data_IF_179683863752
#
_entry.id   IF_179683863752
#
_cell.length_a   1.000
_cell.length_b   1.000
_cell.length_c   1.000
_cell.angle_alpha   90.00
_cell.angle_beta   90.00
_cell.angle_gamma   90.00
#
_symmetry.space_group_name_H-M   'P 1'
#
loop_
_entity.id
_entity.type
_entity.pdbx_description
1 polymer ?
#
# COMPACT_ATOMS: atom_id res chain seq x y z
N UNK A 1 27.52 -12.95 -18.06
CA UNK A 1 26.19 -12.34 -18.04
C UNK A 1 25.64 -11.23 -17.24
N UNK A 2 25.12 -10.35 -17.48
CA UNK A 2 24.30 -9.44 -16.71
C UNK A 2 23.21 -9.79 -16.69
N UNK A 3 22.92 -9.03 -15.11
CA UNK A 3 21.46 -9.33 -14.61
C UNK A 3 20.78 -9.62 -15.23
N UNK A 4 20.20 -8.03 -16.45
CA UNK A 4 19.09 -8.73 -17.09
C UNK A 4 19.02 -9.55 -18.21
N UNK A 5 20.38 -9.72 -18.62
CA UNK A 5 20.25 -10.98 -19.78
C UNK A 5 20.25 -12.32 -19.41
N UNK A 6 20.32 -12.51 -18.01
CA UNK A 6 20.18 -13.88 -17.24
C UNK A 6 19.11 -13.92 -17.15
N UNK A 7 18.20 -12.94 -16.13
CA UNK A 7 16.51 -12.80 -16.31
C UNK A 7 15.30 -13.21 -17.48
N UNK A 8 16.26 -12.34 -18.61
CA UNK A 8 15.49 -12.61 -19.72
C UNK A 8 16.20 -14.09 -20.90
N UNK A 9 16.97 -14.20 -20.50
CA UNK A 9 17.01 -15.95 -20.76
C UNK A 9 16.07 -17.07 -19.81
N UNK A 10 16.07 -16.85 -18.53
CA UNK A 10 15.70 -17.62 -17.26
C UNK A 10 13.73 -17.44 -17.94
N UNK A 11 13.39 -16.40 -18.14
CA UNK A 11 11.89 -16.04 -18.40
C UNK A 11 11.83 -16.60 -19.46
N UNK A 12 11.98 -16.55 -20.69
CA UNK A 12 12.47 -17.33 -22.18
C UNK A 12 11.71 -19.08 -21.72
N UNK A 13 13.37 -19.33 -20.79
CA UNK A 13 13.05 -21.31 -20.30
C UNK A 13 11.65 -21.29 -19.72
N UNK A 14 11.49 -20.30 -18.84
CA UNK A 14 9.92 -20.62 -18.11
C UNK A 14 8.37 -20.48 -18.88
N UNK A 15 8.80 -19.66 -20.23
CA UNK A 15 7.41 -19.69 -21.10
C UNK A 15 7.77 -20.33 -21.70
N UNK A 16 8.75 -21.41 -22.03
CA UNK A 16 8.79 -22.62 -23.07
C UNK A 16 7.83 -23.80 -21.98
N UNK A 17 7.95 -23.72 -20.81
CA UNK A 17 7.07 -24.75 -20.86
C UNK A 17 6.06 -24.43 -19.69
N UNK A 18 5.17 -23.39 -20.08
CA UNK A 18 3.76 -23.01 -19.63
C UNK A 18 2.57 -24.17 -19.45
N UNK A 19 2.64 -24.48 -20.94
CA UNK A 19 1.48 -25.59 -21.01
C UNK A 19 1.84 -27.30 -20.59
N UNK A 20 3.05 -27.62 -19.96
CA UNK A 20 3.31 -28.43 -19.30
C UNK A 20 3.95 -28.36 -17.45
N UNK A 21 2.23 -28.95 -16.93
CA UNK A 21 2.02 -29.13 -15.54
C UNK A 21 3.36 -29.97 -14.77
N UNK A 22 3.41 -30.93 -15.20
CA UNK A 22 4.87 -31.34 -14.35
C UNK A 22 5.86 -30.59 -14.67
N UNK A 23 6.41 -29.92 -15.83
CA UNK A 23 7.47 -29.15 -15.82
C UNK A 23 7.51 -28.13 -15.02
N UNK A 24 6.09 -27.32 -15.00
CA UNK A 24 5.79 -26.05 -13.77
C UNK A 24 5.74 -27.24 -12.13
N UNK A 25 5.44 -27.88 -12.21
CA UNK A 25 5.40 -28.14 -10.67
C UNK A 25 7.06 -28.13 -10.37
N UNK A 26 7.73 -29.00 -10.99
CA UNK A 26 9.24 -29.04 -10.78
C UNK A 26 9.97 -27.57 -10.64
N UNK A 27 9.51 -26.95 -11.57
CA UNK A 27 10.26 -25.35 -11.38
C UNK A 27 10.02 -24.54 -9.89
N UNK A 28 8.32 -25.04 -9.67
CA UNK A 28 7.51 -24.61 -8.32
C UNK A 28 8.56 -24.99 -7.50
N UNK A 29 8.58 -26.61 -7.58
CA UNK A 29 9.10 -26.71 -6.02
C UNK A 29 10.37 -26.62 -5.66
N UNK A 30 11.41 -26.30 -7.15
CA UNK A 30 13.06 -26.28 -6.88
C UNK A 30 12.93 -24.54 -6.27
N UNK A 31 12.17 -23.99 -7.03
CA UNK A 31 11.74 -22.28 -6.37
C UNK A 31 11.70 -22.19 -5.09
N UNK A 32 10.53 -23.12 -4.39
CA UNK A 32 10.10 -22.80 -3.00
C UNK A 32 11.52 -23.46 -2.10
N UNK A 33 12.18 -24.70 -2.53
CA UNK A 33 13.11 -25.12 -1.89
C UNK A 33 14.53 -24.42 -1.77
N UNK A 34 14.49 -23.94 -2.86
CA UNK A 34 16.06 -23.78 -3.07
C UNK A 34 16.03 -22.14 -3.05
N UNK A 35 15.28 -21.58 -3.18
CA UNK A 35 15.75 -19.84 -3.43
C UNK A 35 14.65 -19.06 -2.47
N UNK A 36 13.44 -19.50 -2.65
CA UNK A 36 11.95 -18.91 -1.97
C UNK A 36 12.07 -18.90 -1.02
N UNK A 37 12.74 -17.58 -0.40
CA UNK A 37 13.36 -17.24 0.79
C UNK A 37 11.52 -16.58 1.13
N UNK A 38 10.59 -16.95 2.25
CA UNK A 38 9.28 -16.55 2.59
C UNK A 38 10.15 -14.96 3.18
N UNK A 39 9.02 -14.11 2.57
CA UNK A 39 10.09 -12.59 3.17
C UNK A 39 9.45 -12.84 4.66
N UNK A 40 10.26 -12.40 5.86
CA UNK A 40 9.97 -12.18 6.97
C UNK A 40 8.67 -11.48 7.25
N UNK A 41 7.69 -11.32 7.77
CA UNK A 41 6.77 -10.36 8.05
C UNK A 41 7.12 -9.23 8.69
N UNK A 42 7.29 -8.19 7.89
CA UNK A 42 8.13 -6.83 7.82
C UNK A 42 7.77 -6.49 9.45
N UNK A 43 7.97 -6.42 10.42
CA UNK A 43 7.38 -6.32 12.00
C UNK A 43 7.88 -4.83 12.22
N UNK A 44 6.55 -4.11 12.46
CA UNK A 44 6.50 -2.66 12.44
C UNK A 44 7.19 -2.89 14.24
N UNK A 45 7.94 -2.00 14.60
CA UNK A 45 8.07 -2.22 16.42
C UNK A 45 7.40 -2.10 16.96
N UNK A 46 6.84 -2.03 18.30
CA UNK A 46 5.77 -1.89 18.81
C UNK A 46 5.25 -0.74 19.54
N UNK A 47 6.42 0.52 19.27
CA UNK A 47 6.28 1.91 19.96
C UNK A 47 5.63 2.45 18.70
N UNK A 48 5.72 2.18 17.35
CA UNK A 48 5.10 2.91 16.07
C UNK A 48 3.54 2.16 15.85
N UNK A 49 3.50 1.15 16.54
CA UNK A 49 2.31 0.19 15.74
C UNK A 49 0.71 1.11 15.84
N UNK A 50 0.81 1.61 17.21
CA UNK A 50 -0.08 2.80 17.38
C UNK A 50 -0.61 4.08 15.96
N UNK A 51 0.62 4.37 15.85
CA UNK A 51 0.81 5.35 14.96
C UNK A 51 0.80 5.21 13.57
N UNK A 52 1.54 4.12 13.26
CA UNK A 52 1.35 3.47 12.09
C UNK A 52 -0.01 3.05 11.32
N UNK A 53 -0.09 2.55 12.50
CA UNK A 53 -2.51 2.11 12.11
C UNK A 53 -3.21 3.45 12.10
N UNK A 54 -3.23 4.90 12.92
CA UNK A 54 -3.54 5.58 12.66
C UNK A 54 -3.03 6.66 11.64
N UNK A 55 -2.06 6.52 11.37
CA UNK A 55 -1.70 7.27 10.19
C UNK A 55 -1.93 6.69 8.74
N UNK A 56 -1.92 5.30 8.81
CA UNK A 56 -2.53 4.23 7.86
C UNK A 56 -3.86 4.88 7.45
N UNK A 57 -5.14 4.91 8.30
CA UNK A 57 -6.12 5.36 8.15
C UNK A 57 -6.58 6.56 7.65
N UNK A 58 -5.69 7.38 8.25
CA UNK A 58 -5.82 9.14 7.65
C UNK A 58 -5.15 8.84 6.16
N UNK A 59 -4.51 8.30 5.69
CA UNK A 59 -3.92 8.49 4.01
C UNK A 59 -4.93 7.56 3.11
N UNK A 60 -5.36 6.43 3.91
CA UNK A 60 -6.28 5.92 3.05
C UNK A 60 -7.46 6.57 2.97
N UNK A 61 -8.12 8.05 3.66
CA UNK A 61 -8.97 8.92 3.92
C UNK A 61 -8.41 9.61 2.76
N UNK A 62 -7.56 9.81 2.53
CA UNK A 62 -6.83 10.68 1.04
C UNK A 62 -5.90 12.50 2.42
N UNK A 63 -5.66 11.97 3.45
CA UNK A 63 -5.11 13.24 4.47
C UNK A 63 -3.35 12.82 3.92
N UNK A 64 -2.71 13.96 3.82
CA UNK A 64 -1.31 13.76 3.76
C UNK A 64 -1.10 13.80 5.71
N UNK A 65 -0.06 13.28 5.80
CA UNK A 65 0.39 13.03 7.81
C UNK A 65 2.15 13.72 7.74
N UNK A 66 2.19 14.40 8.50
CA UNK A 66 3.35 15.39 9.34
C UNK A 66 3.34 14.17 10.53
N UNK A 67 4.37 13.53 10.58
CA UNK A 67 4.88 12.49 11.77
C UNK A 67 6.26 13.19 12.45
N UNK A 68 6.39 13.14 13.71
CA UNK A 68 7.88 13.35 14.59
C UNK A 68 7.85 12.37 15.18
N UNK A 69 9.04 11.12 14.78
CA UNK A 69 9.62 9.94 15.10
C UNK A 69 10.26 10.54 16.38
N UNK A 70 10.69 11.31 16.97
CA UNK A 70 10.87 11.54 18.21
C UNK A 70 10.24 11.67 19.84
N UNK A 71 8.80 12.33 19.26
CA UNK A 71 7.70 12.36 19.93
C UNK A 71 6.56 11.44 19.70
N UNK A 72 6.86 11.07 18.65
CA UNK A 72 5.79 9.64 17.78
C UNK A 72 4.44 10.99 17.77
N UNK A 73 4.04 11.86 17.70
CA UNK A 73 3.17 13.56 17.36
C UNK A 73 3.20 13.10 16.20
N UNK A 74 1.50 13.52 15.91
CA UNK A 74 1.39 13.36 14.29
C UNK A 74 0.29 13.99 13.51
N UNK A 75 0.42 14.92 12.55
CA UNK A 75 -1.24 16.10 12.19
C UNK A 75 -1.14 15.47 10.94
N UNK A 76 -2.43 15.39 10.70
CA UNK A 76 -3.03 15.13 9.15
C UNK A 76 -3.77 16.90 8.61
N UNK A 77 -3.28 16.55 7.49
CA UNK A 77 -4.09 17.49 6.36
C UNK A 77 -4.68 16.80 5.31
N UNK A 78 -6.37 17.26 4.59
CA UNK A 78 -6.24 17.00 3.35
C UNK A 78 -5.51 17.15 2.68
N UNK A 79 -4.56 16.10 1.47
CA UNK A 79 -3.61 16.47 0.50
C UNK A 79 -3.92 17.77 -0.30
N UNK A 80 -5.00 17.90 -0.45
CA UNK A 80 -5.19 19.47 -1.51
C UNK A 80 -5.08 21.00 -0.37
N UNK A 81 -4.99 20.62 1.02
CA UNK A 81 -4.78 21.44 1.72
C UNK A 81 -3.28 22.09 2.39
N UNK A 82 -2.65 21.02 1.98
CA UNK A 82 -1.18 20.56 3.40
C UNK A 82 -0.51 21.61 2.58
N UNK A 83 -0.21 21.74 1.53
CA UNK A 83 0.51 22.74 0.83
C UNK A 83 0.03 23.98 0.61
N UNK A 84 -0.74 24.80 0.85
CA UNK A 84 -1.41 25.96 0.51
C UNK A 84 -1.90 26.28 1.81
N UNK A 85 -1.14 27.34 2.65
CA UNK A 85 -1.61 27.65 3.95
C UNK A 85 -2.94 28.91 3.42
N UNK A 86 -2.97 29.73 2.64
CA UNK A 86 -4.41 30.05 2.27
C UNK A 86 -5.00 29.73 1.47
N UNK A 87 -5.24 28.37 0.91
CA UNK A 87 -6.39 27.82 0.56
C UNK A 87 -6.76 26.91 2.07
N UNK A 88 -6.31 26.76 2.50
CA UNK A 88 -6.46 26.12 4.03
C UNK A 88 -7.23 27.46 4.82
N UNK A 89 -7.19 28.30 5.59
CA UNK A 89 -7.32 29.31 5.97
C UNK A 89 -8.80 29.99 5.33
N UNK A 90 -9.10 29.90 3.63
CA UNK A 90 -9.91 30.16 3.21
C UNK A 90 -11.07 28.89 3.43
N UNK A 91 -10.80 27.68 3.13
CA UNK A 91 -11.83 26.42 3.46
C UNK A 91 -11.72 26.33 4.77
N UNK A 92 -11.34 26.42 5.87
CA UNK A 92 -11.64 25.98 7.15
C UNK A 92 -11.82 27.60 8.02
N UNK A 93 -11.47 28.72 7.52
CA UNK A 93 -11.66 29.83 8.53
C UNK A 93 -10.61 29.73 10.08
N UNK A 94 -9.36 29.03 9.58
CA UNK A 94 -8.49 29.44 10.90
C UNK A 94 -6.81 29.07 10.00
N UNK A 95 -6.17 29.77 10.56
CA UNK A 95 -4.71 29.34 9.88
C UNK A 95 -4.15 28.34 10.53
N UNK A 96 -2.55 27.43 9.97
CA UNK A 96 -2.52 26.51 10.63
C UNK A 96 -1.91 26.31 12.07
N UNK A 97 -1.24 27.65 12.18
CA UNK A 97 -1.27 27.93 14.11
C UNK A 97 -2.38 27.87 14.96
N UNK A 98 -3.55 28.66 14.03
CA UNK A 98 -4.75 28.66 15.59
C UNK A 98 -5.43 27.49 15.27
N UNK A 99 -4.98 26.28 14.13
CA UNK A 99 -6.13 25.20 14.07
C UNK A 99 -5.07 24.27 14.47
N UNK A 100 -3.74 24.54 15.40
CA UNK A 100 -3.10 23.70 16.49
C UNK A 100 -1.97 22.86 15.92
N UNK A 101 -1.68 23.60 14.56
CA UNK A 101 -0.99 22.47 14.14
C UNK A 101 0.73 23.26 13.92
N UNK A 102 1.56 22.53 14.58
CA UNK A 102 3.03 22.65 15.20
C UNK A 102 4.26 21.71 14.15
N UNK A 103 3.69 21.44 13.34
CA UNK A 103 4.72 20.72 12.03
C UNK A 103 6.09 20.94 11.58
N UNK A 104 5.44 22.55 11.15
CA UNK A 104 6.97 23.77 11.27
C UNK A 104 7.72 23.89 12.11
N UNK A 105 7.47 23.84 13.46
CA UNK A 105 8.38 23.55 14.68
C UNK A 105 8.54 22.68 15.19
N UNK A 106 8.78 21.41 14.78
CA UNK A 106 9.44 19.99 14.82
C UNK A 106 10.62 20.14 13.84
N UNK A 107 11.99 20.07 15.04
CA UNK A 107 13.15 19.86 14.76
C UNK A 107 13.22 18.62 13.58
N UNK A 108 12.32 17.16 13.63
CA UNK A 108 12.53 16.40 12.56
C UNK A 108 10.72 16.03 12.58
N UNK A 109 10.38 15.77 11.12
CA UNK A 109 9.42 15.90 10.83
C UNK A 109 8.93 14.99 9.31
N UNK A 110 8.88 13.67 9.21
CA UNK A 110 8.51 12.72 7.92
C UNK A 110 7.05 13.11 7.47
N UNK A 111 7.27 13.71 5.97
CA UNK A 111 6.03 13.85 5.58
C UNK A 111 5.26 12.64 4.81
N UNK A 112 4.26 11.90 5.08
CA UNK A 112 4.28 11.08 4.72
C UNK A 112 2.35 11.09 3.62
N UNK A 113 2.72 11.11 2.45
CA UNK A 113 1.45 11.15 1.45
C UNK A 113 0.83 9.76 1.39
N UNK A 114 -0.37 10.11 0.88
CA UNK A 114 -1.49 8.93 0.31
C UNK A 114 -0.39 8.10 -0.63
N UNK A 115 -0.50 7.04 -1.30
CA UNK A 115 0.11 6.21 -2.20
C UNK A 115 -0.55 6.47 -3.42
N UNK A 116 0.39 7.02 -4.43
CA UNK A 116 -0.04 7.01 -6.22
C UNK A 116 -1.02 6.08 -6.50
N UNK A 117 -2.04 6.69 -7.67
CA UNK A 117 -3.15 5.79 -7.69
C UNK A 117 -2.76 4.54 -8.33
N UNK A 118 -1.13 4.43 -8.72
CA UNK A 118 -0.88 3.14 -9.22
C UNK A 118 -0.28 1.93 -8.48
N UNK A 119 0.13 2.64 -7.45
CA UNK A 119 0.34 1.59 -6.12
C UNK A 119 -0.88 1.37 -5.43
N UNK A 120 -1.61 2.32 -5.24
CA UNK A 120 -3.06 1.80 -5.02
C UNK A 120 -3.90 0.74 -5.58
N UNK A 121 -3.65 1.03 -6.97
CA UNK A 121 -4.45 -0.36 -7.96
C UNK A 121 -3.64 -1.58 -7.34
N UNK A 122 -1.94 -1.59 -7.56
CA UNK A 122 -1.27 -2.95 -7.40
C UNK A 122 -2.18 -3.63 -6.13
N UNK A 123 -2.39 -2.54 -4.94
CA UNK A 123 -3.42 -3.30 -4.06
C UNK A 123 -4.68 -4.23 -4.07
N UNK A 124 -5.12 -3.97 -5.20
CA UNK A 124 -6.28 -4.20 -5.45
C UNK A 124 -6.18 -5.88 -6.05
N UNK A 125 -4.83 -5.19 -7.06
CA UNK A 125 -4.31 -6.73 -7.70
C UNK A 125 -4.25 -7.73 -6.82
N UNK A 126 -3.46 -7.70 -6.04
CA UNK A 126 -2.81 -8.38 -4.87
C UNK A 126 -3.89 -8.93 -4.13
N UNK A 127 -4.62 -7.82 -3.82
CA UNK A 127 -5.90 -8.52 -2.95
C UNK A 127 -6.48 -9.74 -4.14
N UNK A 128 -7.12 -9.70 -5.06
CA UNK A 128 -7.66 -10.14 -5.83
C UNK A 128 -6.65 -11.52 -5.88
N UNK A 129 -5.68 -11.97 -6.05
CA UNK A 129 -4.86 -12.69 -5.81
C UNK A 129 -4.89 -14.07 -4.71
N UNK A 130 -5.24 -12.97 -3.48
CA UNK A 130 -5.82 -14.27 -2.07
C UNK A 130 -7.43 -14.22 -1.97
N UNK A 131 -8.02 -13.98 -3.66
CA UNK A 131 -9.08 -14.57 -2.98
C UNK A 131 -9.38 -15.87 -3.76
N UNK A 132 -10.11 -16.50 -3.04
CA UNK A 132 -10.25 -18.24 -3.38
C UNK A 132 -11.75 -18.65 -3.61
N UNK A 133 -12.26 -17.89 -3.87
CA UNK A 133 -13.66 -18.23 -4.79
C UNK A 133 -13.29 -17.71 -6.16
N UNK A 134 -12.95 -18.69 -7.65
CA UNK A 134 -12.71 -17.92 -8.99
C UNK A 134 -13.58 -17.20 -9.47
N UNK A 135 -15.31 -17.72 -8.98
CA UNK A 135 -16.23 -16.88 -9.72
C UNK A 135 -15.71 -15.29 -9.60
N UNK A 136 -15.60 -15.00 -8.23
CA UNK A 136 -15.45 -13.38 -7.10
C UNK A 136 -14.44 -12.89 -7.69
N UNK A 137 -13.38 -13.58 -7.85
CA UNK A 137 -11.88 -13.42 -8.43
C UNK A 137 -12.02 -13.07 -9.73
N UNK A 138 -12.94 -13.62 -10.60
CA UNK A 138 -13.18 -13.06 -12.24
C UNK A 138 -13.79 -12.23 -12.04
N UNK A 139 -15.01 -11.83 -11.63
CA UNK A 139 -15.81 -10.81 -11.19
C UNK A 139 -14.59 -9.26 -11.02
N UNK A 140 -13.76 -9.47 -10.13
CA UNK A 140 -13.13 -8.51 -9.66
C UNK A 140 -11.87 -7.93 -10.27
N UNK A 141 -11.09 -8.92 -11.42
CA UNK A 141 -9.87 -8.92 -12.61
C UNK A 141 -11.10 -8.17 -13.62
N UNK A 142 -12.55 -8.11 -14.01
CA UNK A 142 -13.16 -7.87 -14.75
C UNK A 142 -12.95 -6.39 -14.35
N UNK A 143 -13.51 -5.94 -13.40
CA UNK A 143 -14.06 -4.97 -12.43
C UNK A 143 -12.87 -3.75 -13.10
N UNK A 144 -11.02 -4.04 -12.93
CA UNK A 144 -10.12 -3.38 -12.65
C UNK A 144 -9.60 -3.52 -14.09
N UNK A 145 -10.11 -4.35 -15.36
CA UNK A 145 -9.88 -4.02 -16.50
C UNK A 145 -11.16 -2.69 -17.07
N UNK A 146 -12.32 -2.32 -16.66
CA UNK A 146 -13.44 -1.79 -16.93
C UNK A 146 -13.33 0.11 -17.04
N UNK A 147 -14.11 0.73 -17.01
CA UNK A 147 -14.10 1.81 -17.14
C UNK A 147 -14.00 2.55 -15.41
N UNK A 148 -13.17 2.91 -14.55
CA UNK A 148 -13.75 3.29 -13.79
C UNK A 148 -13.34 1.99 -12.18
N UNK A 149 -12.45 1.57 -12.71
CA UNK A 149 -11.63 0.41 -12.11
C UNK A 149 -12.23 0.39 -10.52
N UNK A 150 -11.43 1.53 -9.88
CA UNK A 150 -11.21 2.06 -8.70
C UNK A 150 -13.16 1.68 -7.73
N UNK A 151 -13.84 2.59 -8.48
CA UNK A 151 -15.03 1.93 -8.00
C UNK A 151 -15.67 0.99 -8.02
N UNK A 152 -15.98 0.48 -9.20
CA UNK A 152 -16.44 -1.20 -9.54
C UNK A 152 -15.37 -1.69 -8.41
N UNK A 153 -14.43 -1.81 -8.40
CA UNK A 153 -13.63 -2.85 -7.51
C UNK A 153 -14.30 -2.73 -6.08
N UNK A 154 -14.58 -1.32 -5.80
CA UNK A 154 -14.61 -1.06 -3.97
C UNK A 154 -16.11 -1.49 -3.61
N UNK A 155 -17.59 -1.46 -5.16
CA UNK A 155 -18.91 -1.74 -4.80
C UNK A 155 -18.42 -3.01 -5.23
N UNK A 156 -18.06 -3.93 -5.69
CA UNK A 156 -18.06 -5.42 -5.60
C UNK A 156 -17.43 -5.97 -4.16
N UNK A 157 -16.61 -5.34 -4.12
CA UNK A 157 -16.24 -5.95 -2.48
C UNK A 157 -16.73 -5.47 -1.25
N UNK A 158 -17.15 -4.38 -1.45
CA UNK A 158 -17.92 -3.60 0.19
C UNK A 158 -19.35 -4.25 0.05
N UNK A 159 -20.00 -4.81 -1.32
CA UNK A 159 -21.58 -5.37 -1.19
C UNK A 159 -20.91 -7.07 -1.01
N UNK A 160 -19.68 -7.32 -0.83
CA UNK A 160 -19.83 -8.98 -0.74
C UNK A 160 -19.17 -9.62 1.23
N UNK A 161 -19.28 -11.24 0.80
CA UNK A 161 -18.62 -11.35 2.16
C UNK A 161 -16.93 -11.36 2.12
N UNK A 162 -16.46 -10.86 1.47
CA UNK A 162 -14.97 -10.17 1.37
C UNK A 162 -14.91 -8.78 1.58
N UNK A 163 -15.43 -8.52 2.40
CA UNK A 163 -15.75 -6.68 2.53
C UNK A 163 -14.86 -6.37 3.95
N UNK A 164 -14.87 -7.23 4.72
CA UNK A 164 -13.76 -7.00 6.27
C UNK A 164 -12.46 -7.49 5.51
N UNK A 165 -12.38 -8.71 4.71
CA UNK A 165 -11.14 -9.14 4.42
C UNK A 165 -10.42 -8.10 3.44
N UNK A 166 -10.78 -7.30 3.12
CA UNK A 166 -10.63 -6.25 2.09
C UNK A 166 -10.15 -5.24 2.93
N UNK A 167 -10.88 -4.11 3.73
CA UNK A 167 -10.52 -3.84 4.70
C UNK A 167 -8.98 -4.47 5.49
N UNK A 168 -9.24 -5.38 5.51
CA UNK A 168 -7.84 -6.03 7.01
C UNK A 168 -6.69 -5.85 5.93
N UNK A 169 -7.19 -6.09 4.67
CA UNK A 169 -5.76 -6.67 3.75
C UNK A 169 -5.27 -4.92 3.09
N UNK A 170 -6.45 -4.03 2.98
CA UNK A 170 -5.58 -3.10 2.71
C UNK A 170 -5.17 -1.93 3.83
N UNK A 171 -5.39 -1.87 5.43
CA UNK A 171 -4.94 -2.09 6.07
C UNK A 171 -3.49 -1.85 6.37
N UNK A 172 -3.53 -3.16 6.44
CA UNK A 172 -1.56 -3.96 6.49
C UNK A 172 -1.20 -3.63 5.41
N UNK A 173 -1.69 -3.45 4.01
CA UNK A 173 -0.66 -2.77 2.97
C UNK A 173 -0.43 -1.19 3.29
N UNK A 174 -1.17 -0.24 4.13
CA UNK A 174 -1.31 0.90 4.46
C UNK A 174 -0.24 1.28 5.47
N UNK A 175 -0.28 -0.07 6.57
CA UNK A 175 0.89 0.47 7.49
C UNK A 175 2.37 0.04 7.31
N UNK A 176 2.24 -1.22 6.39
CA UNK A 176 3.61 -1.79 5.57
C UNK A 176 4.09 -0.70 5.05
N UNK A 177 3.26 0.28 4.18
CA UNK A 177 3.95 1.51 3.39
C UNK A 177 4.30 2.62 4.44
N UNK A 178 3.07 2.94 5.61
CA UNK A 178 3.76 4.02 6.74
C UNK A 178 4.64 3.71 7.02
N UNK A 179 5.18 2.42 7.83
CA UNK A 179 6.29 1.92 8.00
C UNK A 179 7.47 2.16 7.69
N UNK A 180 7.78 1.72 5.99
CA UNK A 180 8.50 1.77 5.12
C UNK A 180 9.00 2.82 5.16
N UNK A 181 8.13 4.30 4.91
CA UNK A 181 8.41 5.64 5.00
C UNK A 181 9.34 6.18 6.03
N UNK A 182 8.22 5.67 7.26
CA UNK A 182 9.14 6.32 8.62
C UNK A 182 10.35 5.75 8.76
N UNK A 183 10.49 4.16 8.54
CA UNK A 183 11.89 3.27 8.42
C UNK A 183 12.59 3.81 7.78
N UNK A 184 12.29 4.57 6.51
CA UNK A 184 13.87 5.25 5.60
C UNK A 184 13.46 6.49 6.29
N UNK A 185 12.76 7.50 6.90
CA UNK A 185 13.28 8.35 6.85
C UNK A 185 13.76 9.18 8.35
N UNK A 186 13.70 7.69 8.94
CA UNK A 186 14.78 7.48 11.03
C UNK A 186 16.18 6.89 10.82
N UNK A 187 16.28 6.37 8.86
CA UNK A 187 17.53 5.50 8.66
C UNK A 187 18.92 6.11 8.51
#
# INVERSE_FOLDING_TARGET
MNKGQLQNEILAIIRTVFDNKKALEKIHTFLLTEIYEEPKPEEIPSKYKKAVSEIADGLSAGLICFFNPDTLEFEDIPKDLAYDPEEFEMMTGETFESAGLKHDEWNNCITIEPMESHDSFKIMEYFIDEVRDTNFQEKLINALNRRKPFANFKYLVENSDYRQKWFDFKQARYELYVWDVIKTGIS
#
